data_IF_309018966648
#
_entry.id   IF_309018966648
#
_cell.length_a   1.000
_cell.length_b   1.000
_cell.length_c   1.000
_cell.angle_alpha   90.00
_cell.angle_beta   90.00
_cell.angle_gamma   90.00
#
_symmetry.space_group_name_H-M   'P 1'
#
loop_
_entity.id
_entity.type
_entity.pdbx_description
1 polymer ?
#
# COMPACT_ATOMS: atom_id res chain seq x y z
N UNK A 1 31.80 -8.08 20.52
CA UNK A 1 30.67 -7.96 21.43
C UNK A 1 29.57 -7.23 20.72
N UNK A 2 28.96 -7.30 19.61
CA UNK A 2 27.85 -6.64 19.15
C UNK A 2 27.39 -7.80 17.70
N UNK A 3 27.44 -9.58 18.14
CA UNK A 3 26.18 -10.09 18.00
C UNK A 3 25.26 -10.20 19.17
N UNK A 4 24.17 -10.70 18.29
CA UNK A 4 22.60 -11.00 18.30
C UNK A 4 21.00 -10.09 18.95
N UNK A 5 21.42 -8.96 17.89
CA UNK A 5 20.06 -8.52 17.58
C UNK A 5 19.59 -8.66 16.41
N UNK A 6 19.39 -9.57 15.22
CA UNK A 6 19.34 -9.67 14.04
C UNK A 6 18.15 -10.52 13.95
N UNK A 7 17.97 -11.30 15.12
CA UNK A 7 17.37 -12.68 14.51
C UNK A 7 15.76 -12.78 15.25
N UNK A 8 15.53 -11.28 16.29
CA UNK A 8 13.83 -11.49 16.61
C UNK A 8 12.79 -10.44 16.01
N UNK A 9 13.76 -9.65 14.76
CA UNK A 9 12.65 -9.09 13.75
C UNK A 9 11.94 -9.87 13.11
N UNK A 10 12.29 -11.02 12.51
CA UNK A 10 11.62 -11.64 11.24
C UNK A 10 10.60 -12.30 12.17
N UNK A 11 10.13 -12.23 13.33
CA UNK A 11 9.35 -13.08 13.84
C UNK A 11 7.53 -12.50 14.65
N UNK A 12 7.65 -10.82 14.38
CA UNK A 12 6.91 -9.80 15.03
C UNK A 12 6.17 -9.00 13.76
N UNK A 13 4.91 -9.00 13.55
CA UNK A 13 3.93 -8.25 12.44
C UNK A 13 4.09 -7.11 12.86
N UNK A 14 4.34 -6.38 14.52
CA UNK A 14 4.44 -5.13 14.56
C UNK A 14 5.81 -4.38 14.36
N UNK A 15 6.14 -4.43 13.14
CA UNK A 15 7.68 -3.67 12.82
C UNK A 15 7.19 -2.99 11.88
N UNK A 16 6.19 -3.09 11.17
CA UNK A 16 5.48 -1.87 10.81
C UNK A 16 5.24 -0.76 11.81
N UNK A 17 4.97 -0.56 13.24
CA UNK A 17 4.23 -0.01 14.12
C UNK A 17 5.34 0.72 15.13
N UNK A 18 6.66 0.71 14.90
CA UNK A 18 7.52 1.31 15.28
C UNK A 18 9.00 2.16 14.83
N UNK A 19 8.35 3.00 13.57
CA UNK A 19 9.97 3.78 13.49
C UNK A 19 10.56 3.63 12.81
N UNK A 20 11.29 2.44 12.59
CA UNK A 20 12.23 1.68 11.88
C UNK A 20 11.84 1.07 10.40
N UNK A 21 11.91 1.86 9.52
CA UNK A 21 11.57 1.71 8.24
C UNK A 21 12.56 0.90 7.90
N UNK A 22 12.45 -0.77 7.15
CA UNK A 22 13.22 -1.60 6.97
C UNK A 22 13.84 -1.06 5.80
N UNK A 23 15.57 -1.08 5.43
CA UNK A 23 16.19 -0.22 4.19
C UNK A 23 15.41 -1.51 3.10
N UNK A 24 15.09 -0.56 2.09
CA UNK A 24 14.91 -0.55 1.25
C UNK A 24 15.50 -2.51 0.03
N UNK A 25 16.49 -2.39 0.93
CA UNK A 25 18.12 -3.36 0.24
C UNK A 25 17.07 -5.19 1.36
N UNK A 26 16.51 -4.74 2.20
CA UNK A 26 16.10 -5.93 2.61
C UNK A 26 14.80 -6.34 2.72
N UNK A 27 13.83 -5.79 1.46
CA UNK A 27 12.65 -6.31 1.10
C UNK A 27 12.47 -7.32 -0.26
N UNK A 28 12.70 -8.72 0.60
CA UNK A 28 12.69 -9.51 -0.50
C UNK A 28 11.85 -9.33 -1.70
N UNK A 29 11.93 -9.38 -2.77
CA UNK A 29 11.73 -9.62 -4.21
C UNK A 29 11.27 -8.50 -5.19
N UNK A 30 12.09 -7.16 -4.21
CA UNK A 30 12.14 -6.04 -5.06
C UNK A 30 13.18 -6.56 -6.17
N UNK A 31 12.84 -5.82 -7.55
CA UNK A 31 13.76 -5.56 -8.52
C UNK A 31 14.68 -4.71 -8.41
N UNK A 32 16.11 -4.54 -8.61
CA UNK A 32 16.50 -3.26 -8.89
C UNK A 32 16.11 -1.66 -9.29
N UNK A 33 15.27 -1.84 -9.92
CA UNK A 33 14.36 -0.29 -10.38
C UNK A 33 13.72 0.04 -9.10
N UNK A 34 12.89 -1.59 -8.32
CA UNK A 34 12.03 -1.28 -7.14
C UNK A 34 12.64 -0.97 -5.95
N UNK A 35 14.06 -1.37 -5.54
CA UNK A 35 14.86 -0.87 -4.52
C UNK A 35 15.12 0.74 -4.83
N UNK A 36 15.36 1.12 -6.16
CA UNK A 36 15.64 2.66 -6.50
C UNK A 36 14.43 3.42 -6.13
N UNK A 37 13.57 3.10 -6.44
CA UNK A 37 11.99 4.10 -6.29
C UNK A 37 11.68 3.95 -4.74
N UNK A 38 11.68 2.44 -4.27
CA UNK A 38 11.70 2.61 -2.58
C UNK A 38 12.36 3.33 -1.90
N UNK A 39 14.16 3.50 -1.80
CA UNK A 39 15.03 4.79 -1.50
C UNK A 39 14.40 6.09 -1.91
N UNK A 40 14.21 6.18 -3.13
CA UNK A 40 13.34 7.55 -3.56
C UNK A 40 12.43 8.13 -2.71
N UNK A 41 11.44 6.92 -2.08
CA UNK A 41 10.31 7.17 -1.61
C UNK A 41 10.18 6.52 -0.44
N UNK A 42 10.93 6.67 0.65
CA UNK A 42 11.48 5.74 1.29
C UNK A 42 10.12 6.14 2.76
N UNK A 43 9.46 7.58 2.74
CA UNK A 43 8.41 7.50 3.30
C UNK A 43 6.82 7.12 3.47
N UNK A 44 6.79 7.25 1.73
CA UNK A 44 5.74 6.71 1.27
C UNK A 44 5.64 5.13 1.40
N UNK A 45 6.88 4.05 2.31
CA UNK A 45 6.40 2.73 2.20
C UNK A 45 5.92 2.58 3.17
N UNK A 46 5.42 3.41 4.36
CA UNK A 46 4.97 2.89 5.41
C UNK A 46 3.27 2.66 4.79
N UNK A 47 2.92 3.92 4.34
CA UNK A 47 1.24 3.80 3.40
C UNK A 47 1.32 3.03 1.85
N UNK A 48 2.31 2.38 1.48
CA UNK A 48 2.28 1.47 0.35
C UNK A 48 2.18 -0.01 1.12
N UNK A 49 3.02 -0.17 2.11
CA UNK A 49 2.65 -1.60 3.18
C UNK A 49 1.14 -1.66 3.23
N UNK A 50 0.31 -0.53 4.58
CA UNK A 50 -0.86 -0.47 4.88
C UNK A 50 -1.69 -0.57 3.87
N UNK A 51 -1.66 0.03 2.26
CA UNK A 51 -2.60 -0.19 1.88
C UNK A 51 -2.42 -1.83 0.82
N UNK A 52 -0.99 -2.27 0.42
CA UNK A 52 -1.25 -3.48 0.30
C UNK A 52 -2.07 -4.67 1.14
N UNK A 53 -1.71 -4.71 2.52
CA UNK A 53 -2.50 -5.09 3.61
C UNK A 53 -3.88 -4.91 3.54
N UNK A 54 -4.39 -3.83 2.96
CA UNK A 54 -5.78 -3.49 2.99
C UNK A 54 -6.58 -3.94 1.64
N UNK A 55 -5.61 -4.37 0.41
CA UNK A 55 -6.05 -5.01 -0.16
C UNK A 55 -6.35 -6.41 -0.15
N UNK A 56 -5.53 -7.23 0.72
CA UNK A 56 -5.47 -8.57 0.80
C UNK A 56 -6.46 -8.95 1.53
N UNK A 57 -6.66 -7.70 2.58
CA UNK A 57 -7.60 -8.09 3.55
C UNK A 57 -9.28 -8.05 3.11
N UNK A 58 -9.10 -7.16 2.20
CA UNK A 58 -10.75 -7.02 1.46
C UNK A 58 -10.99 -7.67 0.24
N UNK A 59 -9.50 -8.99 -0.17
CA UNK A 59 -9.82 -9.80 -1.56
C UNK A 59 -10.51 -11.16 -0.49
N UNK A 60 -9.58 -11.04 0.81
CA UNK A 60 -10.08 -12.45 1.73
C UNK A 60 -11.75 -11.98 1.87
N UNK A 61 -11.68 -10.83 2.35
CA UNK A 61 -13.46 -10.66 2.63
C UNK A 61 -14.11 -10.60 1.42
N UNK A 62 -13.54 -10.60 0.63
CA UNK A 62 -14.67 -10.52 -1.32
C UNK A 62 -14.95 -12.13 -1.46
N UNK A 63 -13.69 -12.51 -0.86
CA UNK A 63 -13.95 -14.24 -1.40
C UNK A 63 -14.19 -15.44 0.14
N UNK A 64 -14.62 -14.86 0.92
CA UNK A 64 -14.82 -15.88 2.14
C UNK A 64 -15.56 -16.83 2.20
N UNK A 65 -16.42 -16.60 0.87
CA UNK A 65 -17.31 -18.42 1.59
C UNK A 65 -17.28 -18.93 -0.37
N UNK A 66 -16.03 -18.73 -1.07
CA UNK A 66 -15.37 -18.73 -2.17
C UNK A 66 -14.68 -20.49 -2.20
N UNK A 67 -14.02 -21.19 -2.74
CA UNK A 67 -13.30 -22.31 -2.99
C UNK A 67 -11.89 -21.35 -2.63
N UNK A 68 -11.79 -20.53 -3.61
CA UNK A 68 -10.27 -19.90 -3.54
C UNK A 68 -10.53 -18.57 -2.73
N UNK A 69 -10.33 -18.37 -1.26
CA UNK A 69 -10.33 -17.71 -0.49
C UNK A 69 -9.56 -16.80 -0.08
N UNK A 70 -9.07 -15.84 -1.12
CA UNK A 70 -7.63 -15.15 -1.19
C UNK A 70 -7.15 -15.23 -0.21
N UNK A 71 -6.57 -16.11 0.57
CA UNK A 71 -5.32 -16.74 1.44
C UNK A 71 -4.56 -16.97 0.95
N UNK A 72 -3.40 -15.75 0.62
CA UNK A 72 -2.46 -16.03 0.32
C UNK A 72 -1.02 -17.06 0.84
N UNK A 73 -0.92 -18.02 0.54
CA UNK A 73 0.10 -18.97 1.39
C UNK A 73 0.91 -18.08 2.45
N UNK A 74 0.92 -17.71 3.21
CA UNK A 74 2.05 -17.28 4.62
C UNK A 74 2.70 -16.81 4.03
N UNK A 75 3.10 -15.78 3.01
CA UNK A 75 3.95 -15.10 2.57
C UNK A 75 4.37 -13.51 3.25
N UNK A 76 4.32 -13.46 4.27
CA UNK A 76 4.47 -12.13 4.88
C UNK A 76 5.35 -10.58 3.70
N UNK A 77 5.45 -11.06 2.32
CA UNK A 77 6.22 -10.06 1.44
C UNK A 77 4.54 -9.90 0.51
N UNK A 78 3.76 -8.50 0.91
CA UNK A 78 2.74 -7.61 0.41
C UNK A 78 3.37 -7.41 -0.93
N UNK A 79 5.22 -7.10 -1.07
CA UNK A 79 5.68 -7.01 -2.63
C UNK A 79 6.09 -8.49 -3.28
N UNK A 80 5.47 -9.29 -3.81
CA UNK A 80 5.89 -10.53 -4.40
C UNK A 80 4.68 -11.05 -5.77
N UNK A 81 4.95 -12.28 -6.53
CA UNK A 81 3.77 -12.49 -7.29
C UNK A 81 2.51 -12.72 -6.33
N UNK A 82 1.34 -12.31 -6.42
CA UNK A 82 0.70 -12.54 -5.51
C UNK A 82 -0.08 -13.85 -6.01
N UNK A 83 -0.26 -14.37 -7.55
CA UNK A 83 -0.16 -15.41 -8.04
C UNK A 83 0.76 -15.57 -8.90
N UNK A 84 1.44 -17.09 -9.03
CA UNK A 84 2.56 -17.65 -10.40
C UNK A 84 1.31 -17.94 -11.92
N UNK A 85 0.18 -17.92 -11.68
CA UNK A 85 -0.70 -18.92 -12.73
C UNK A 85 -1.89 -17.73 -12.57
N UNK A 86 -2.09 -17.32 -14.02
CA UNK A 86 -2.68 -16.33 -14.69
C UNK A 86 -4.26 -16.60 -14.72
N UNK A 87 -4.95 -16.36 -13.86
CA UNK A 87 -6.46 -16.09 -13.23
C UNK A 87 -7.27 -15.07 -13.30
N UNK A 88 -7.98 -15.71 -12.96
CA UNK A 88 -9.13 -14.54 -12.38
C UNK A 88 -9.48 -13.77 -11.59
N UNK A 89 -8.45 -14.90 -10.51
CA UNK A 89 -8.46 -14.80 -9.18
C UNK A 89 -7.11 -13.85 -9.10
N UNK A 90 -6.09 -13.89 -9.42
CA UNK A 90 -4.76 -13.47 -9.72
C UNK A 90 -5.23 -11.72 -10.41
N UNK A 91 -5.60 -11.66 -11.35
CA UNK A 91 -6.51 -10.56 -11.53
C UNK A 91 -6.82 -9.93 -10.81
N UNK A 92 -7.54 -10.13 -10.28
CA UNK A 92 -8.68 -9.45 -8.78
C UNK A 92 -7.70 -9.11 -7.96
N UNK A 93 -6.67 -10.06 -7.64
CA UNK A 93 -5.84 -10.26 -6.29
C UNK A 93 -4.64 -8.88 -6.68
N UNK A 94 -4.60 -9.17 -7.82
CA UNK A 94 -3.39 -7.48 -8.51
C UNK A 94 -4.03 -6.31 -8.58
N UNK A 95 -5.19 -6.03 -9.36
CA UNK A 95 -5.94 -4.95 -9.05
C UNK A 95 -6.58 -4.09 -7.80
N UNK A 96 -6.91 -5.45 -6.62
CA UNK A 96 -6.93 -4.65 -5.50
C UNK A 96 -6.05 -4.56 -4.67
N UNK A 97 -4.94 -5.09 -4.53
CA UNK A 97 -4.20 -4.25 -3.69
C UNK A 97 -3.28 -3.54 -4.83
N UNK A 98 -3.18 -3.16 -5.76
CA UNK A 98 -2.85 -1.69 -6.20
C UNK A 98 -4.25 -1.00 -6.12
N UNK A 99 -5.59 -1.10 -6.15
CA UNK A 99 -6.33 0.00 -5.36
C UNK A 99 -6.13 0.25 -4.30
N UNK A 100 -5.56 -1.03 -2.74
CA UNK A 100 -5.32 -0.46 -1.63
C UNK A 100 -4.10 -0.08 -1.07
N UNK A 101 -2.79 0.37 -2.50
CA UNK A 101 -1.94 0.83 -2.14
C UNK A 101 -2.23 2.62 -2.87
N UNK A 102 -3.10 2.86 -3.67
CA UNK A 102 -3.12 4.03 -4.21
C UNK A 102 -4.32 4.82 -3.07
N UNK A 103 -5.13 4.02 -2.62
CA UNK A 103 -6.22 4.60 -1.54
C UNK A 103 -5.16 4.51 0.12
N UNK A 104 -4.43 4.17 0.07
CA UNK A 104 -3.61 4.42 1.43
C UNK A 104 -2.53 5.39 1.16
N UNK A 105 -2.08 5.72 -0.22
CA UNK A 105 -0.98 6.70 -0.38
C UNK A 105 -1.79 8.33 -0.36
N UNK A 106 -2.76 8.31 -1.44
CA UNK A 106 -3.88 8.92 -1.64
C UNK A 106 -4.02 9.65 0.22
N UNK A 107 -4.69 9.20 0.48
CA UNK A 107 -5.39 9.61 2.34
C UNK A 107 -3.87 10.04 2.92
N UNK A 108 -3.06 9.29 2.85
CA UNK A 108 -1.76 9.90 3.62
C UNK A 108 -1.08 11.41 2.98
N UNK A 109 -1.18 11.22 2.11
CA UNK A 109 -1.08 13.00 1.60
C UNK A 109 -2.02 13.84 1.65
N UNK A 110 -3.34 13.81 1.81
CA UNK A 110 -4.48 14.47 2.63
C UNK A 110 -4.19 14.64 3.88
N UNK A 111 -3.83 13.95 4.39
CA UNK A 111 -3.68 14.06 5.92
C UNK A 111 -2.11 14.27 6.84
N UNK A 112 -1.14 14.75 5.45
CA UNK A 112 0.07 15.64 5.88
C UNK A 112 0.96 15.03 6.22
N UNK A 113 0.99 13.45 5.74
CA UNK A 113 1.72 12.36 6.75
C UNK A 113 3.26 12.09 5.27
N UNK A 114 2.91 12.63 4.08
CA UNK A 114 3.79 12.62 3.30
C UNK A 114 4.57 13.25 2.74
N UNK A 115 5.44 13.70 2.74
CA UNK A 115 6.64 15.07 2.89
C UNK A 115 6.69 15.84 1.38
N UNK A 116 5.86 14.89 0.07
CA UNK A 116 6.53 15.46 -1.28
C UNK A 116 4.73 15.77 -1.69
N UNK A 117 3.72 15.18 -1.38
CA UNK A 117 2.28 15.30 -1.73
C UNK A 117 0.86 16.33 -0.26
N UNK A 118 -0.03 16.57 -1.00
CA UNK A 118 -0.68 17.16 -0.01
C UNK A 118 -2.07 17.31 -0.44
N UNK A 119 -3.39 17.77 -0.01
CA UNK A 119 -4.43 17.33 -0.60
C UNK A 119 -4.63 17.46 -1.80
N UNK A 120 -5.88 16.73 -2.32
CA UNK A 120 -6.13 16.77 -4.11
C UNK A 120 -6.39 18.09 -4.69
N UNK A 121 -5.46 18.18 -5.57
CA UNK A 121 -5.65 19.46 -6.50
C UNK A 121 -6.98 19.70 -7.55
N UNK A 122 -8.11 18.20 -6.78
CA UNK A 122 -9.09 18.63 -8.09
C UNK A 122 -10.03 19.86 -7.70
N UNK A 123 -10.56 20.24 -8.95
CA UNK A 123 -11.30 21.49 -9.20
C UNK A 123 -12.66 21.31 -8.73
N UNK A 124 -13.38 22.21 -8.60
CA UNK A 124 -15.15 22.15 -8.26
C UNK A 124 -15.53 21.26 -9.35
N UNK A 125 -16.32 20.26 -9.07
CA UNK A 125 -16.74 19.70 -9.94
C UNK A 125 -18.10 20.41 -11.07
N UNK A 126 -18.35 20.32 -11.97
CA UNK A 126 -19.19 21.10 -12.81
C UNK A 126 -20.53 20.97 -12.50
N UNK A 127 -20.94 19.62 -12.11
CA UNK A 127 -22.41 19.11 -11.70
C UNK A 127 -22.54 19.27 -10.33
N UNK A 128 -21.35 19.82 -9.73
CA UNK A 128 -21.79 20.27 -8.49
C UNK A 128 -22.79 21.35 -8.12
N UNK A 129 -23.60 21.24 -7.03
CA UNK A 129 -24.95 22.13 -6.98
C UNK A 129 -24.06 23.27 -6.61
N UNK A 130 -24.67 25.14 -7.81
CA UNK A 130 -24.49 25.65 -7.26
C UNK A 130 -24.24 26.41 -5.74
N UNK A 131 -25.90 25.77 -5.33
CA UNK A 131 -26.04 26.50 -3.46
C UNK A 131 -24.68 25.58 -2.28
N UNK A 132 -23.78 24.48 -2.64
CA UNK A 132 -22.55 24.05 -2.25
C UNK A 132 -21.33 24.46 -2.58
N UNK A 133 -20.69 24.74 -1.31
CA UNK A 133 -19.14 24.92 -1.60
C UNK A 133 -18.22 23.92 -1.42
N UNK A 134 -17.56 23.81 -2.52
CA UNK A 134 -16.53 23.48 -2.80
C UNK A 134 -15.18 23.25 -1.79
N UNK A 135 -14.85 22.70 -1.38
CA UNK A 135 -13.69 23.07 -0.19
C UNK A 135 -13.40 21.72 0.49
N UNK A 136 -12.50 22.03 1.67
CA UNK A 136 -11.44 20.90 2.53
C UNK A 136 -10.84 20.70 2.06
N UNK A 137 -10.12 19.07 2.36
CA UNK A 137 -8.65 18.10 2.02
C UNK A 137 -9.17 17.25 1.38
N UNK A 138 -9.30 17.18 0.34
CA UNK A 138 -9.71 15.89 -0.31
C UNK A 138 -8.48 14.77 -0.42
N UNK A 139 -8.79 13.52 -0.85
CA UNK A 139 -7.76 12.91 -0.81
C UNK A 139 -7.19 12.62 -2.10
N UNK A 140 -5.96 12.73 -2.41
CA UNK A 140 -5.12 12.84 -3.55
C UNK A 140 -5.05 11.78 -4.27
N UNK A 141 -5.99 11.00 -5.23
CA UNK A 141 -5.85 10.07 -5.80
C UNK A 141 -4.94 9.96 -6.98
N UNK A 142 -4.72 10.91 -7.71
CA UNK A 142 -3.76 11.49 -8.81
C UNK A 142 -2.02 11.09 -8.19
N UNK A 143 -2.17 11.52 -6.97
CA UNK A 143 -0.59 11.07 -6.43
C UNK A 143 -0.67 9.86 -6.61
N UNK A 144 -1.47 9.53 -5.58
CA UNK A 144 -1.67 8.20 -5.01
C UNK A 144 -1.56 6.78 -6.09
N UNK A 145 -1.68 7.37 -7.91
CA UNK A 145 -1.91 6.46 -8.70
C UNK A 145 -0.50 6.51 -9.18
N UNK A 146 0.17 7.37 -8.79
CA UNK A 146 1.98 7.55 -9.61
C UNK A 146 2.86 6.62 -8.88
#
# INVERSE_FOLDING_TARGET
NLGLQGYEVWRNPQIYLIGAQPLCTQIPGLSLGQTKLCQLYQDHMGSVGRGAKTGINECQWQFRHRRWNCSTVDDSTVFGPVLQIPSREAAFAHAIASAGVVHSVSRSCRDGQLTTCGCSPATRPKDLNKEWIWGGCGDNVEYGYK
#
